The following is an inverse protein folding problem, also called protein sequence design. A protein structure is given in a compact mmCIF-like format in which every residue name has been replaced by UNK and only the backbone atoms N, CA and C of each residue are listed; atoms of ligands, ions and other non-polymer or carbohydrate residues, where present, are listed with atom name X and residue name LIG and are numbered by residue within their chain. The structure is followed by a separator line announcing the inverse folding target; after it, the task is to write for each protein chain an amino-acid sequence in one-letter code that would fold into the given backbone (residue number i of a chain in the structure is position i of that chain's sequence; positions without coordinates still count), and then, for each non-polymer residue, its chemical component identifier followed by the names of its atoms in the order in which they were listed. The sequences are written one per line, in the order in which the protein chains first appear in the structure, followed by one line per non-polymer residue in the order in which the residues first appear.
data_IF_714618750614
#
_entry.id   IF_714618750614
#
_cell.length_a   1.000
_cell.length_b   1.000
_cell.length_c   1.000
_cell.angle_alpha   90.00
_cell.angle_beta   90.00
_cell.angle_gamma   90.00
#
_symmetry.space_group_name_H-M   'P 1'
#
loop_
_entity.id
_entity.type
_entity.pdbx_description
1 polymer ?
#
# COMPACT_ATOMS: atom_id res chain seq x y z
N UNK A 1 16.45 -7.90 -10.71
CA UNK A 1 17.17 -6.61 -11.10
C UNK A 1 17.06 -6.59 -12.23
N UNK A 2 18.38 -7.29 -12.24
CA UNK A 2 19.23 -7.89 -14.07
C UNK A 2 18.05 -7.82 -15.08
N UNK A 3 17.45 -8.99 -15.16
CA UNK A 3 16.31 -9.09 -16.14
C UNK A 3 15.24 -8.16 -15.89
N UNK A 4 14.60 -7.40 -15.16
CA UNK A 4 13.81 -5.87 -15.26
C UNK A 4 14.32 -5.25 -15.68
N UNK A 5 16.30 -4.96 -15.22
CA UNK A 5 16.63 -3.95 -16.17
C UNK A 5 16.99 -3.85 -17.98
N UNK A 6 17.10 -5.32 -18.34
CA UNK A 6 17.31 -5.68 -19.49
C UNK A 6 16.22 -5.51 -20.28
N UNK A 7 15.16 -6.00 -19.52
CA UNK A 7 13.81 -6.16 -20.34
C UNK A 7 13.20 -4.72 -20.62
N UNK A 8 13.70 -3.62 -20.05
CA UNK A 8 13.24 -2.27 -19.33
C UNK A 8 14.25 -1.33 -21.05
N UNK A 9 15.27 -2.00 -20.92
CA UNK A 9 16.42 -1.41 -22.23
C UNK A 9 15.86 -1.95 -23.44
N UNK A 10 14.70 -3.29 -23.59
CA UNK A 10 14.79 -3.45 -24.98
C UNK A 10 13.94 -2.21 -25.86
N UNK A 11 14.21 -1.94 -27.32
CA UNK A 11 13.50 -0.46 -28.14
C UNK A 11 12.18 -0.89 -27.68
N UNK A 12 11.30 -2.56 -27.58
CA UNK A 12 9.87 -2.62 -27.42
C UNK A 12 9.15 -2.03 -26.17
N UNK A 13 10.21 -1.76 -24.99
CA UNK A 13 9.85 -1.51 -23.53
C UNK A 13 9.21 0.32 -24.08
N UNK A 14 9.98 0.94 -24.66
CA UNK A 14 9.60 2.43 -24.64
C UNK A 14 8.80 2.88 -25.67
N UNK A 15 8.28 4.02 -26.22
CA UNK A 15 7.70 4.85 -26.93
C UNK A 15 8.43 5.50 -28.00
N UNK A 16 9.79 5.94 -26.78
CA UNK A 16 10.78 6.95 -27.45
C UNK A 16 11.76 6.14 -28.32
N UNK A 17 11.89 7.72 -29.56
CA UNK A 17 12.79 6.83 -31.07
C UNK A 17 14.31 6.66 -30.40
N UNK A 18 14.70 7.07 -29.28
CA UNK A 18 15.92 6.99 -28.57
C UNK A 18 16.02 5.65 -27.13
N UNK A 19 16.78 4.94 -27.43
CA UNK A 19 16.68 3.76 -26.60
C UNK A 19 16.57 4.34 -25.20
N UNK A 20 15.96 3.96 -23.81
CA UNK A 20 15.90 4.04 -22.82
C UNK A 20 17.06 4.07 -22.14
N UNK A 21 17.38 5.06 -21.69
CA UNK A 21 18.94 5.12 -21.24
C UNK A 21 19.06 3.92 -19.65
N UNK A 22 20.21 3.44 -19.04
CA UNK A 22 20.62 2.82 -18.47
C UNK A 22 19.88 3.01 -17.14
N UNK A 23 20.38 3.95 -16.99
CA UNK A 23 20.61 4.94 -15.51
C UNK A 23 18.81 5.10 -15.24
N UNK A 24 17.89 5.67 -16.26
CA UNK A 24 16.57 5.22 -16.30
C UNK A 24 15.95 4.09 -16.27
N UNK A 25 16.44 2.66 -16.85
CA UNK A 25 15.50 1.29 -16.86
C UNK A 25 16.02 0.75 -15.65
N UNK A 26 17.43 1.11 -15.33
CA UNK A 26 17.65 0.12 -14.02
C UNK A 26 17.43 1.30 -12.78
N UNK A 27 17.08 2.28 -12.69
CA UNK A 27 16.58 2.86 -11.71
C UNK A 27 14.52 2.71 -11.99
N UNK A 28 14.18 2.45 -12.42
CA UNK A 28 12.57 2.17 -12.76
C UNK A 28 12.36 0.76 -12.17
N UNK A 29 13.38 -0.02 -13.01
CA UNK A 29 13.41 -1.61 -12.25
C UNK A 29 13.59 -2.00 -10.87
N UNK A 30 14.32 -1.03 -10.27
CA UNK A 30 14.54 -0.93 -8.83
C UNK A 30 13.79 -0.49 -8.18
N UNK A 31 12.56 0.40 -8.43
CA UNK A 31 11.60 1.04 -8.15
C UNK A 31 10.29 0.00 -7.75
N UNK A 32 10.30 -0.19 -9.12
CA UNK A 32 9.25 -1.45 -9.12
C UNK A 32 9.41 -2.57 -8.29
N UNK A 33 10.75 -3.07 -8.29
CA UNK A 33 10.81 -4.41 -7.47
C UNK A 33 10.96 -4.00 -5.83
N UNK A 34 11.23 -2.40 -5.94
CA UNK A 34 11.24 -2.44 -3.79
C UNK A 34 9.93 -1.63 -3.77
N UNK A 35 8.67 -1.81 -4.70
CA UNK A 35 7.37 -1.67 -5.05
C UNK A 35 7.53 0.34 -3.98
N UNK A 36 8.66 0.81 -4.70
CA UNK A 36 8.45 2.10 -4.14
C UNK A 36 8.03 3.46 -5.06
N UNK A 37 7.88 2.74 -6.29
CA UNK A 37 6.79 3.65 -7.16
C UNK A 37 7.48 4.89 -7.71
N UNK A 38 8.51 5.71 -7.25
CA UNK A 38 8.99 6.63 -8.10
C UNK A 38 9.84 6.30 -9.67
N UNK A 39 9.09 7.29 -9.80
CA UNK A 39 9.10 7.35 -11.81
C UNK A 39 10.17 8.88 -11.91
N UNK A 40 11.21 8.40 -12.74
CA UNK A 40 11.90 9.55 -13.20
C UNK A 40 11.39 9.81 -14.58
N UNK A 41 10.45 9.10 -15.33
CA UNK A 41 9.84 9.41 -16.79
C UNK A 41 8.32 9.55 -16.39
N UNK A 42 7.95 10.02 -16.98
CA UNK A 42 6.13 9.89 -17.27
C UNK A 42 5.95 8.45 -17.40
N UNK A 43 5.28 7.87 -17.08
CA UNK A 43 5.22 6.17 -16.68
C UNK A 43 3.97 5.81 -17.87
N UNK A 44 3.25 6.58 -18.00
CA UNK A 44 2.23 6.84 -19.03
C UNK A 44 2.66 6.56 -20.76
N UNK A 45 3.55 8.11 -21.16
CA UNK A 45 3.84 7.82 -22.12
C UNK A 45 5.23 7.64 -22.58
N UNK A 46 6.33 7.04 -21.32
CA UNK A 46 7.42 6.72 -21.79
C UNK A 46 7.15 5.03 -21.59
N UNK A 47 6.59 4.47 -21.20
CA UNK A 47 6.41 2.95 -21.33
C UNK A 47 5.69 2.25 -22.71
N UNK A 48 5.34 1.25 -23.39
CA UNK A 48 4.84 0.76 -24.32
C UNK A 48 4.05 0.00 -23.15
N UNK A 49 2.79 -0.94 -24.11
CA UNK A 49 2.44 -2.07 -22.77
C UNK A 49 3.04 -3.28 -22.58
N UNK A 50 4.41 -3.27 -23.72
CA UNK A 50 5.06 -4.27 -22.93
C UNK A 50 6.23 -4.09 -21.76
N UNK A 51 6.72 -2.57 -21.93
CA UNK A 51 7.10 -1.64 -20.36
C UNK A 51 6.29 -1.75 -20.00
N UNK A 52 5.19 -1.54 -19.71
CA UNK A 52 4.09 -1.95 -18.60
C UNK A 52 3.53 -3.06 -17.89
N UNK A 53 3.78 -4.15 -18.93
CA UNK A 53 3.44 -5.82 -18.15
C UNK A 53 5.30 -5.66 -17.80
N UNK A 54 5.73 -5.51 -17.88
CA UNK A 54 7.39 -5.99 -17.39
C UNK A 54 7.09 -5.16 -15.63
N UNK A 55 6.81 -3.76 -16.00
CA UNK A 55 6.69 -2.97 -14.01
C UNK A 55 5.29 -3.81 -13.63
N UNK A 56 4.33 -4.17 -14.06
CA UNK A 56 3.37 -4.75 -13.66
C UNK A 56 4.24 -6.18 -12.55
N UNK A 57 4.84 -7.30 -13.84
CA UNK A 57 5.18 -8.08 -13.28
C UNK A 57 6.42 -8.01 -11.77
N UNK A 58 7.26 -7.05 -12.39
CA UNK A 58 7.76 -6.35 -10.78
C UNK A 58 7.88 -6.08 -10.03
N UNK A 59 6.93 -5.31 -9.79
CA UNK A 59 6.07 -4.89 -8.60
C UNK A 59 5.56 -6.23 -7.73
N UNK A 60 4.79 -6.88 -8.83
CA UNK A 60 3.88 -8.46 -8.04
C UNK A 60 4.88 -9.02 -7.50
N UNK A 61 5.97 -9.67 -8.33
CA UNK A 61 7.75 -10.10 -8.02
C UNK A 61 7.90 -9.14 -6.53
N UNK A 62 8.28 -8.19 -6.44
CA UNK A 62 8.69 -7.28 -5.22
C UNK A 62 7.97 -7.64 -4.41
N UNK A 63 6.64 -7.28 -4.26
CA UNK A 63 5.87 -7.09 -3.14
C UNK A 63 5.42 -8.70 -2.19
N UNK A 64 5.17 -9.37 -3.51
CA UNK A 64 5.02 -11.07 -2.84
C UNK A 64 6.76 -11.74 -2.59
N UNK A 65 7.44 -11.06 -2.52
CA UNK A 65 8.85 -11.25 -2.22
C UNK A 65 8.96 -10.49 -1.20
N UNK A 66 8.86 -9.34 -0.78
CA UNK A 66 8.97 -8.36 0.69
C UNK A 66 8.06 -9.22 1.47
N UNK A 67 7.20 -9.23 1.80
CA UNK A 67 6.23 -9.95 2.35
C UNK A 67 6.56 -11.37 3.08
N UNK A 68 6.90 -12.26 1.80
CA UNK A 68 7.51 -13.84 2.52
C UNK A 68 8.65 -13.87 3.26
N UNK A 69 9.55 -12.85 2.65
CA UNK A 69 10.79 -12.46 3.41
C UNK A 69 10.72 -12.05 4.47
N UNK A 70 9.86 -11.24 4.57
CA UNK A 70 10.12 -10.86 6.13
C UNK A 70 8.87 -11.70 7.22
N UNK A 71 7.67 -12.46 6.39
CA UNK A 71 7.29 -13.30 7.58
C UNK A 71 8.44 -14.80 7.49
N UNK A 72 9.30 -15.03 6.70
CA UNK A 72 10.55 -15.96 6.84
C UNK A 72 11.45 -15.65 8.06
N UNK A 73 11.94 -14.37 7.76
CA UNK A 73 12.46 -13.77 9.38
C UNK A 73 11.90 -13.91 10.42
N UNK A 74 10.35 -13.30 10.31
CA UNK A 74 9.73 -13.54 11.28
C UNK A 74 9.70 -14.95 11.88
N UNK A 75 9.66 -16.16 11.30
CA UNK A 75 9.14 -17.20 11.56
C UNK A 75 10.99 -18.38 12.34
N UNK A 76 11.85 -17.59 11.42
CA UNK A 76 13.13 -18.24 11.76
C UNK A 76 13.76 -17.63 13.02
N UNK A 77 13.24 -16.56 13.53
CA UNK A 77 13.57 -15.60 14.80
C UNK A 77 12.58 -16.29 16.04
N UNK A 78 11.25 -16.95 15.61
CA UNK A 78 10.50 -17.30 16.93
C UNK A 78 11.47 -18.50 17.17
N UNK A 79 12.16 -19.58 16.31
CA UNK A 79 13.09 -20.67 16.64
C UNK A 79 13.97 -20.08 17.68
N UNK A 80 14.29 -19.01 18.63
CA UNK A 80 15.01 -19.24 18.80
C UNK A 80 14.68 -18.40 20.36
N UNK A 81 13.30 -18.40 20.33
CA UNK A 81 12.65 -18.01 21.73
C UNK A 81 12.36 -19.00 22.25
N UNK A 82 11.98 -18.73 23.74
CA UNK A 82 11.34 -19.88 25.08
C UNK A 82 10.25 -20.41 24.65
N UNK A 83 9.79 -21.55 24.93
CA UNK A 83 9.10 -22.34 25.18
C UNK A 83 7.44 -21.64 25.19
N UNK A 84 7.30 -20.85 26.50
CA UNK A 84 6.27 -20.07 26.58
C UNK A 84 5.99 -18.74 25.42
N UNK A 85 7.28 -18.27 25.32
CA UNK A 85 6.84 -17.36 23.79
C UNK A 85 6.59 -17.75 22.51
N UNK A 86 6.84 -19.34 21.94
CA UNK A 86 6.15 -19.58 21.52
C UNK A 86 4.95 -20.16 21.48
N UNK A 87 4.24 -20.22 21.92
CA UNK A 87 3.13 -20.50 22.67
C UNK A 87 2.09 -19.33 22.02
N UNK A 88 2.37 -17.89 22.71
CA UNK A 88 2.22 -16.74 22.37
C UNK A 88 2.31 -16.43 21.15
N UNK A 89 3.34 -16.51 20.25
CA UNK A 89 3.47 -16.05 18.89
C UNK A 89 3.39 -17.28 18.05
N UNK A 90 2.99 -18.57 18.43
CA UNK A 90 2.51 -19.48 17.52
C UNK A 90 0.56 -19.46 17.43
N UNK A 91 -0.16 -18.77 18.37
CA UNK A 91 -1.31 -18.46 18.70
C UNK A 91 -1.35 -17.21 17.55
N UNK A 92 -0.42 -16.42 17.28
CA UNK A 92 -0.66 -15.28 16.33
C UNK A 92 -0.29 -15.55 14.86
N UNK A 93 0.68 -16.72 14.33
CA UNK A 93 0.85 -16.84 13.16
C UNK A 93 -0.14 -17.91 12.75
N UNK A 94 -0.25 -19.34 13.64
CA UNK A 94 -1.29 -20.14 13.69
C UNK A 94 -0.87 -21.44 13.30
N UNK A 95 0.80 -21.85 12.95
CA UNK A 95 1.77 -22.88 12.86
C UNK A 95 2.48 -23.33 13.08
N UNK A 96 3.05 -24.63 13.43
CA UNK A 96 3.93 -25.15 13.84
C UNK A 96 4.95 -26.52 12.77
N UNK A 97 5.50 -25.91 12.20
CA UNK A 97 6.91 -26.98 11.73
C UNK A 97 7.23 -26.47 10.38
N UNK A 98 8.25 -26.84 9.31
CA UNK A 98 8.25 -26.59 7.90
C UNK A 98 7.06 -26.58 6.95
N UNK A 99 6.48 -27.42 7.08
CA UNK A 99 5.51 -27.66 5.99
C UNK A 99 4.72 -26.16 6.06
N UNK A 100 5.21 -25.20 6.74
CA UNK A 100 4.74 -23.96 7.16
C UNK A 100 4.73 -23.00 6.47
N UNK A 101 5.97 -23.30 5.90
CA UNK A 101 6.89 -21.95 4.80
C UNK A 101 6.02 -21.97 3.52
N UNK A 102 5.36 -23.19 3.09
CA UNK A 102 4.44 -23.45 2.16
C UNK A 102 3.19 -22.79 2.53
N UNK A 103 2.75 -23.17 3.79
CA UNK A 103 1.30 -22.80 4.14
C UNK A 103 1.38 -21.11 4.12
N UNK A 104 2.38 -20.22 4.38
CA UNK A 104 2.33 -19.02 4.75
C UNK A 104 2.71 -18.37 3.37
N UNK A 105 3.54 -19.09 2.33
CA UNK A 105 2.96 -18.61 0.89
C UNK A 105 2.27 -18.86 0.51
N UNK A 106 1.39 -19.81 0.42
CA UNK A 106 0.11 -20.08 -0.10
C UNK A 106 -1.08 -19.32 0.44
N UNK A 107 -0.45 -18.82 1.43
CA UNK A 107 -2.03 -17.35 1.92
C UNK A 107 -1.37 -16.66 1.30
N UNK A 108 -0.40 -15.97 1.42
CA UNK A 108 0.45 -14.89 0.80
C UNK A 108 -0.40 -14.67 -1.03
N UNK A 109 0.07 -15.58 -1.48
CA UNK A 109 0.07 -15.57 -3.24
C UNK A 109 -1.47 -15.27 -2.89
N UNK A 110 -2.51 -16.43 -2.56
CA UNK A 110 -3.74 -17.00 -2.19
C UNK A 110 -5.07 -15.61 -1.94
N UNK A 111 -4.55 -14.45 -0.66
CA UNK A 111 -5.24 -13.51 -0.42
C UNK A 111 -4.64 -11.79 -1.42
N UNK A 112 -3.20 -12.17 -1.64
CA UNK A 112 -3.13 -10.84 -3.06
C UNK A 112 -4.21 -10.94 -4.32
N UNK A 113 -3.92 -12.54 -4.65
CA UNK A 113 -5.00 -12.57 -5.67
C UNK A 113 -6.14 -12.17 -5.31
N UNK A 114 -7.05 -12.57 -4.50
CA UNK A 114 -8.05 -12.61 -3.77
C UNK A 114 -8.31 -11.02 -3.88
N UNK A 115 -7.40 -9.78 -3.28
CA UNK A 115 -7.71 -8.65 -3.33
C UNK A 115 -7.68 -7.69 -4.75
N UNK A 116 -6.52 -8.38 -5.14
CA UNK A 116 -6.40 -7.72 -6.40
C UNK A 116 -7.75 -8.23 -7.36
N UNK A 117 -7.95 -9.48 -7.35
CA UNK A 117 -9.49 -9.86 -8.32
C UNK A 117 -10.62 -8.81 -7.95
N UNK A 118 -10.92 -8.58 -6.74
CA UNK A 118 -12.08 -7.85 -5.91
C UNK A 118 -11.76 -6.42 -6.01
N UNK A 119 -10.54 -6.33 -6.39
CA UNK A 119 -10.31 -4.53 -6.77
C UNK A 119 -10.49 -4.42 -8.30
N UNK A 120 -9.53 -5.41 -9.12
CA UNK A 120 -10.10 -5.23 -10.38
C UNK A 120 -11.64 -5.23 -10.69
N UNK A 121 -12.41 -5.84 -10.07
CA UNK A 121 -14.01 -5.77 -9.92
C UNK A 121 -14.87 -4.76 -10.10
N UNK A 122 -14.20 -4.20 -9.08
CA UNK A 122 -14.71 -3.18 -8.55
C UNK A 122 -14.20 -1.96 -9.09
N UNK A 123 -13.02 -1.43 -9.97
CA UNK A 123 -12.66 -1.13 -10.75
C UNK A 123 -12.88 -0.48 -11.90
N UNK A 124 -13.36 -2.04 -12.57
CA UNK A 124 -13.84 -2.06 -14.08
C UNK A 124 -15.20 -1.31 -14.34
N UNK A 125 -16.22 -0.91 -14.03
CA UNK A 125 -17.34 0.21 -14.14
C UNK A 125 -17.01 1.22 -13.93
N UNK A 126 -16.21 1.55 -13.28
CA UNK A 126 -15.76 3.32 -13.33
C UNK A 126 -15.10 3.79 -14.51
N UNK A 127 -14.12 2.73 -14.23
CA UNK A 127 -12.86 2.90 -15.41
C UNK A 127 -13.28 2.48 -17.06
N UNK A 128 -14.66 1.34 -17.27
CA UNK A 128 -15.47 1.13 -18.28
C UNK A 128 -16.16 2.33 -18.70
N UNK A 129 -16.58 3.67 -17.53
CA UNK A 129 -17.24 5.02 -18.14
C UNK A 129 -16.43 5.60 -19.08
N UNK A 130 -15.22 5.85 -18.26
CA UNK A 130 -14.08 6.66 -18.96
C UNK A 130 -13.92 6.15 -19.84
N UNK A 131 -13.17 5.18 -19.92
CA UNK A 131 -12.65 4.50 -21.54
C UNK A 131 -13.80 4.46 -22.49
N UNK A 132 -14.98 5.27 -22.39
CA UNK A 132 -15.85 5.34 -23.74
C UNK A 132 -16.46 3.75 -24.09
N UNK A 133 -16.56 2.93 -23.07
CA UNK A 133 -16.68 1.22 -23.33
C UNK A 133 -15.70 0.21 -24.21
N UNK A 134 -14.61 0.96 -24.17
CA UNK A 134 -13.54 0.16 -24.64
C UNK A 134 -12.95 -1.37 -23.32
N UNK A 135 -13.55 -2.30 -23.86
CA UNK A 135 -13.43 -3.55 -22.68
C UNK A 135 -11.88 -3.53 -22.67
N UNK A 136 -11.05 -3.65 -23.61
CA UNK A 136 -9.82 -3.91 -23.88
C UNK A 136 -8.96 -2.98 -22.52
N UNK A 137 -8.86 -2.02 -23.36
CA UNK A 137 -7.95 -0.59 -22.58
C UNK A 137 -8.78 -0.78 -20.87
N UNK A 138 -9.73 -0.84 -20.63
CA UNK A 138 -10.32 -0.99 -18.96
C UNK A 138 -9.76 -2.46 -18.56
N UNK A 139 -9.90 -3.42 -18.80
CA UNK A 139 -9.21 -4.23 -18.74
C UNK A 139 -7.96 -4.12 -18.03
N UNK A 140 -6.58 -3.84 -18.91
CA UNK A 140 -5.84 -3.69 -18.74
C UNK A 140 -5.41 -2.38 -17.70
N UNK A 141 -5.99 -1.00 -17.85
CA UNK A 141 -6.16 -0.43 -16.70
C UNK A 141 -6.53 -0.84 -15.23
N UNK A 142 -7.58 -1.30 -15.03
CA UNK A 142 -8.02 -1.92 -13.72
C UNK A 142 -7.46 -3.06 -13.15
N UNK A 143 -6.57 -4.14 -14.31
CA UNK A 143 -5.60 -4.90 -13.97
C UNK A 143 -4.14 -3.98 -13.18
N UNK A 144 -3.75 -2.89 -13.78
CA UNK A 144 -2.69 -2.60 -13.50
C UNK A 144 -2.75 -1.74 -12.34
N UNK A 145 -4.13 -1.15 -12.18
CA UNK A 145 -4.47 -0.51 -10.83
C UNK A 145 -4.90 -1.23 -9.61
N UNK A 146 -5.07 -2.50 -10.22
CA UNK A 146 -5.35 -2.91 -9.18
C UNK A 146 -4.13 -4.30 -8.62
N UNK A 147 -3.00 -4.08 -9.38
CA UNK A 147 -1.68 -4.90 -8.82
C UNK A 147 -0.81 -3.95 -7.82
N UNK A 148 -1.06 -2.47 -8.84
CA UNK A 148 -0.24 -1.25 -8.27
C UNK A 148 -0.40 -0.73 -6.69
N UNK A 149 -2.23 -0.97 -6.76
CA UNK A 149 -2.32 -0.39 -5.29
C UNK A 149 -2.56 -1.50 -4.54
N UNK A 150 -2.26 -2.70 -4.47
CA UNK A 150 -2.44 -3.46 -3.17
C UNK A 150 -0.59 -3.53 -2.84
N UNK A 151 0.13 -3.39 -3.78
CA UNK A 151 1.37 -3.49 -3.57
C UNK A 151 2.01 -2.35 -3.09
N UNK A 152 1.03 -1.51 -2.90
CA UNK A 152 1.62 0.17 -2.50
C UNK A 152 2.70 0.76 -3.68
N UNK A 153 2.43 0.56 -5.02
CA UNK A 153 3.20 0.88 -5.77
C UNK A 153 2.78 2.22 -6.72
N UNK A 154 2.96 3.58 -6.30
CA UNK A 154 2.31 4.40 -7.18
C UNK A 154 2.78 4.95 -8.51
N UNK A 155 3.11 3.63 -9.45
CA UNK A 155 2.60 3.84 -10.65
C UNK A 155 1.41 3.89 -11.35
N UNK A 156 0.90 4.86 -12.47
CA UNK A 156 -0.16 4.81 -12.92
C UNK A 156 -0.42 4.41 -14.52
N UNK A 157 -1.04 4.25 -14.69
CA UNK A 157 -1.34 3.61 -16.24
C UNK A 157 -1.90 4.64 -17.03
N UNK A 158 -2.18 5.56 -16.63
CA UNK A 158 -2.72 6.89 -17.27
C UNK A 158 -1.88 8.37 -16.81
N UNK A 159 -2.23 9.57 -17.18
CA UNK A 159 -1.95 10.70 -16.39
C UNK A 159 -3.31 11.58 -15.69
N UNK A 160 -3.77 10.71 -15.45
CA UNK A 160 -4.68 11.37 -14.24
C UNK A 160 -4.80 10.59 -13.12
N UNK A 161 -3.88 9.88 -12.87
CA UNK A 161 -3.68 9.42 -11.65
C UNK A 161 -4.56 8.75 -10.91
N UNK A 162 -4.92 8.95 -9.89
CA UNK A 162 -6.16 8.43 -8.72
C UNK A 162 -7.46 8.75 -9.35
N UNK A 163 -7.66 9.58 -9.84
CA UNK A 163 -9.22 10.01 -10.48
C UNK A 163 -9.67 10.25 -9.60
N UNK A 164 -9.35 11.14 -8.45
CA UNK A 164 -9.85 11.76 -7.20
C UNK A 164 -11.22 12.33 -7.33
N UNK A 165 -11.80 13.20 -8.47
CA UNK A 165 -12.93 13.39 -8.73
C UNK A 165 -14.12 12.54 -9.09
N UNK A 166 -13.81 11.11 -9.42
CA UNK A 166 -14.33 9.80 -9.43
C UNK A 166 -14.18 8.40 -8.27
N UNK A 167 -15.01 8.54 -7.37
CA UNK A 167 -15.04 7.35 -6.57
C UNK A 167 -15.09 5.77 -6.84
N UNK A 168 -16.11 6.04 -8.14
CA UNK A 168 -16.22 4.25 -8.53
C UNK A 168 -14.23 4.10 -8.81
N UNK A 169 -13.37 5.18 -9.07
CA UNK A 169 -11.99 4.19 -9.45
C UNK A 169 -11.29 4.70 -8.11
N UNK A 170 -11.91 5.68 -7.49
CA UNK A 170 -10.62 6.31 -6.04
C UNK A 170 -10.56 5.93 -4.85
N UNK A 171 -12.07 5.40 -5.09
CA UNK A 171 -12.16 4.07 -3.76
C UNK A 171 -11.98 2.29 -3.36
N UNK A 172 -11.89 2.09 -4.68
CA UNK A 172 -11.22 0.68 -5.10
C UNK A 172 -10.00 0.42 -4.84
N UNK A 173 -9.14 1.87 -5.12
CA UNK A 173 -7.67 1.89 -5.04
C UNK A 173 -7.57 2.19 -4.19
N UNK A 174 -7.64 3.26 -3.27
CA UNK A 174 -7.51 3.63 -1.82
C UNK A 174 -7.86 2.32 -0.52
N UNK A 175 -8.88 1.53 -0.84
CA UNK A 175 -9.29 0.45 -0.66
C UNK A 175 -8.36 -0.41 -0.40
N UNK A 176 -7.63 -0.92 -1.30
CA UNK A 176 -6.99 -2.18 -2.16
C UNK A 176 -5.69 -1.57 -1.77
N UNK A 177 -4.99 -0.01 -1.46
CA UNK A 177 -3.96 0.21 -0.76
C UNK A 177 -3.71 0.06 0.76
N UNK A 178 -5.08 0.47 1.49
CA UNK A 178 -4.93 0.22 2.92
C UNK A 178 -4.97 -0.79 3.20
N UNK A 179 -5.67 -2.33 2.33
CA UNK A 179 -5.56 -3.55 2.56
C UNK A 179 -4.05 -3.97 2.54
N UNK A 180 -3.20 -3.64 1.85
CA UNK A 180 -1.80 -4.23 1.37
C UNK A 180 -1.47 -3.37 2.43
N UNK A 181 -1.41 -2.33 3.10
CA UNK A 181 -0.83 -1.30 4.05
C UNK A 181 -0.76 -2.29 5.69
N UNK A 182 -2.16 -2.82 5.61
CA UNK A 182 -2.74 -3.54 7.14
C UNK A 182 -1.45 -4.63 7.26
N UNK A 183 -1.14 -5.49 6.08
CA UNK A 183 -0.41 -6.69 6.47
C UNK A 183 -1.04 -7.94 6.36
N UNK A 184 -0.63 -8.96 5.42
CA UNK A 184 -0.79 -10.04 5.52
C UNK A 184 -1.33 -11.12 6.84
N UNK A 185 -0.98 -10.64 7.97
CA UNK A 185 -1.25 -11.67 8.85
C UNK A 185 -2.54 -10.66 9.75
N UNK A 186 -2.71 -9.51 9.89
CA UNK A 186 -3.96 -9.29 10.29
C UNK A 186 -4.97 -9.41 9.00
N UNK A 187 -4.87 -8.88 8.09
CA UNK A 187 -5.77 -9.69 7.06
C UNK A 187 -6.35 -11.13 7.13
N UNK A 188 -5.34 -12.21 7.31
CA UNK A 188 -6.05 -13.26 7.93
C UNK A 188 -6.19 -13.53 9.07
N UNK A 189 -6.01 -13.20 9.87
CA UNK A 189 -6.92 -12.69 11.01
C UNK A 189 -8.29 -12.41 10.88
N UNK A 190 -8.38 -11.28 10.46
CA UNK A 190 -9.83 -10.68 9.90
C UNK A 190 -10.71 -11.82 8.82
N UNK A 191 -9.93 -12.65 7.74
CA UNK A 191 -10.71 -12.93 7.47
C UNK A 191 -11.21 -14.28 7.88
N UNK A 192 -10.41 -14.94 8.82
CA UNK A 192 -10.33 -16.15 9.85
C UNK A 192 -11.62 -15.55 10.69
N UNK A 193 -11.65 -14.72 11.47
CA UNK A 193 -12.91 -13.78 11.94
C UNK A 193 -14.06 -14.04 11.83
N UNK A 194 -13.93 -13.25 10.35
CA UNK A 194 -15.41 -13.05 9.73
C UNK A 194 -15.98 -14.95 8.96
N UNK A 195 -15.27 -15.72 8.81
CA UNK A 195 -15.93 -16.88 8.44
C UNK A 195 -16.56 -17.48 10.01
N UNK A 196 -15.74 -17.44 11.24
CA UNK A 196 -16.08 -17.95 12.48
C UNK A 196 -16.68 -17.27 13.20
N UNK A 197 -17.21 -15.41 13.01
CA UNK A 197 -18.04 -14.76 13.54
C UNK A 197 -17.77 -14.64 14.91
N UNK A 198 -16.06 -14.82 15.00
CA UNK A 198 -15.47 -14.29 15.76
C UNK A 198 -16.07 -12.51 16.57
N UNK A 199 -15.82 -12.78 17.96
CA UNK A 199 -16.24 -10.90 18.43
C UNK A 199 -14.60 -10.23 18.40
N UNK A 200 -14.69 -9.30 17.99
CA UNK A 200 -13.24 -8.24 18.11
C UNK A 200 -12.96 -8.26 19.20
N UNK A 201 -13.62 -8.57 20.45
CA UNK A 201 -12.81 -8.90 21.98
C UNK A 201 -11.87 -10.24 21.50
N UNK A 202 -12.17 -11.61 20.77
CA UNK A 202 -10.94 -12.26 20.79
C UNK A 202 -9.90 -11.87 19.67
N UNK A 203 -10.06 -10.95 18.61
CA UNK A 203 -8.91 -10.47 17.96
C UNK A 203 -7.42 -11.13 18.37
N UNK A 204 -6.61 -11.30 17.45
CA UNK A 204 -4.93 -11.11 18.16
C UNK A 204 -4.94 -9.50 18.74
N UNK A 205 -3.78 -9.66 19.75
CA UNK A 205 -3.54 -8.38 20.01
C UNK A 205 -2.60 -7.49 18.94
N UNK A 206 -2.20 -8.50 17.92
CA UNK A 206 -1.03 -7.72 17.04
C UNK A 206 -2.03 -7.03 15.81
N UNK A 207 -3.17 -7.76 15.72
CA UNK A 207 -4.65 -7.32 14.88
C UNK A 207 -5.17 -6.03 15.46
N UNK A 208 -5.18 -6.12 16.72
CA UNK A 208 -5.97 -4.93 17.43
C UNK A 208 -4.89 -3.78 17.40
N UNK A 209 -3.54 -3.89 18.12
CA UNK A 209 -2.91 -2.84 18.09
C UNK A 209 -2.76 -2.12 16.56
N UNK A 210 -2.62 -3.14 15.30
CA UNK A 210 -2.36 -2.67 14.11
C UNK A 210 -3.75 -1.84 13.71
N UNK A 211 -4.66 -2.55 13.85
CA UNK A 211 -5.73 -1.58 13.35
C UNK A 211 -6.28 -0.25 14.14
N UNK A 212 -5.92 -0.35 15.31
CA UNK A 212 -6.54 1.03 16.10
C UNK A 212 -4.96 2.03 15.85
N UNK A 213 -4.00 2.03 16.00
CA UNK A 213 -2.92 2.46 15.71
C UNK A 213 -3.17 3.23 14.52
N UNK A 214 -3.40 2.24 12.93
CA UNK A 214 -3.50 2.95 11.76
C UNK A 214 -5.39 3.77 11.64
N UNK A 215 -6.31 3.49 12.46
CA UNK A 215 -7.40 4.43 11.85
C UNK A 215 -7.11 5.24 12.97
N UNK A 216 -6.46 5.22 13.45
CA UNK A 216 -6.11 6.73 14.73
C UNK A 216 -5.27 7.24 13.90
N UNK A 217 -4.44 7.13 13.07
CA UNK A 217 -2.99 8.30 12.05
C UNK A 217 -4.11 8.42 10.73
N UNK A 218 -5.03 8.04 10.35
CA UNK A 218 -6.11 8.10 9.29
C UNK A 218 -7.18 9.09 10.03
N UNK A 219 -7.29 8.76 10.94
CA UNK A 219 -8.72 10.27 11.27
C UNK A 219 -7.48 11.30 11.95
N UNK A 220 -6.67 11.12 12.14
CA UNK A 220 -5.41 12.15 12.68
C UNK A 220 -5.72 13.20 11.28
N UNK A 221 -4.76 12.10 10.18
CA UNK A 221 -4.51 13.04 8.72
C UNK A 221 -5.55 13.98 8.43
N UNK A 222 -6.72 13.10 8.57
CA UNK A 222 -8.06 13.54 7.73
C UNK A 222 -8.41 14.86 8.40
N UNK A 223 -8.49 14.83 10.02
CA UNK A 223 -9.06 15.90 10.85
C UNK A 223 -7.99 16.70 10.38
N UNK A 224 -6.56 16.80 10.63
CA UNK A 224 -5.92 17.59 10.13
C UNK A 224 -5.66 18.42 8.75
N UNK A 225 -5.58 17.56 7.68
CA UNK A 225 -6.20 18.09 6.19
C UNK A 225 -7.63 19.47 5.94
N UNK A 226 -8.60 18.40 6.46
CA UNK A 226 -9.76 19.37 6.79
C UNK A 226 -9.43 20.21 7.52
N UNK A 227 -8.93 20.69 8.62
CA UNK A 227 -9.25 21.79 9.65
C UNK A 227 -8.01 23.02 8.85
N UNK A 228 -7.30 22.39 8.51
CA UNK A 228 -5.94 23.33 7.82
C UNK A 228 -5.94 23.45 6.65
N UNK A 229 -6.14 22.65 5.79
CA UNK A 229 -7.00 23.11 4.11
C UNK A 229 -8.05 23.33 3.76
N UNK A 230 -8.53 23.70 4.76
CA UNK A 230 -10.64 23.51 4.21
C UNK A 230 -10.65 24.97 3.56
N UNK A 231 -9.99 26.11 3.55
CA UNK A 231 -10.33 27.18 2.91
C UNK A 231 -8.72 27.65 1.94
N UNK A 232 -8.30 26.61 2.13
CA UNK A 232 -7.11 26.95 0.95
C UNK A 232 -7.39 27.17 -0.55
N UNK A 233 -7.18 28.21 -0.92
CA UNK A 233 -7.56 29.08 -2.54
C UNK A 233 -7.03 28.41 -2.87
N UNK A 234 -5.69 27.73 -3.10
CA UNK A 234 -4.67 26.98 -3.88
C UNK A 234 -5.21 25.72 -4.85
N UNK A 235 -5.55 25.00 -3.65
CA UNK A 235 -6.34 23.80 -3.33
C UNK A 235 -7.84 23.75 -3.72
N UNK A 236 -8.53 24.83 -3.72
CA UNK A 236 -10.24 24.50 -3.26
C UNK A 236 -11.00 25.43 -3.88
N UNK A 237 -10.07 26.34 -4.89
CA UNK A 237 -11.05 27.76 -5.04
C UNK A 237 -12.36 27.37 -6.12
N UNK A 238 -13.53 27.50 -5.50
CA UNK A 238 -15.28 26.77 -6.04
C UNK A 238 -15.08 25.53 -5.93
N UNK A 239 -14.52 24.70 -5.11
CA UNK A 239 -14.65 23.27 -5.18
C UNK A 239 -15.83 23.65 -3.79
N UNK A 240 -16.84 22.09 -3.92
CA UNK A 240 -18.15 21.95 -3.04
C UNK A 240 -17.51 20.87 -2.09
N UNK A 241 -18.24 21.10 -1.26
CA UNK A 241 -17.78 19.96 0.44
C UNK A 241 -17.63 18.84 -0.22
N UNK A 242 -18.09 18.28 -0.86
CA UNK A 242 -17.84 16.66 -1.79
C UNK A 242 -16.53 16.91 -2.06
N UNK A 243 -15.85 17.64 -2.66
CA UNK A 243 -14.77 17.92 -3.20
C UNK A 243 -13.58 17.42 -2.57
N UNK A 244 -13.85 18.47 -1.45
CA UNK A 244 -12.94 18.70 -0.16
C UNK A 244 -12.71 17.47 0.95
N UNK A 245 -13.94 16.96 0.59
CA UNK A 245 -13.79 15.80 1.53
C UNK A 245 -13.28 14.73 0.97
N UNK A 246 -13.30 14.38 -0.57
CA UNK A 246 -12.83 13.55 -1.53
C UNK A 246 -10.98 13.86 -1.11
N UNK A 247 -10.39 14.82 -1.04
CA UNK A 247 -9.37 15.12 -0.59
C UNK A 247 -8.79 15.01 0.35
N UNK A 248 -9.29 15.02 1.14
CA UNK A 248 -9.23 14.60 2.80
C UNK A 248 -8.94 13.44 2.99
N UNK A 249 -9.85 12.75 1.72
CA UNK A 249 -9.66 10.83 2.02
C UNK A 249 -8.12 10.60 1.39
N UNK A 250 -8.30 11.21 0.52
CA UNK A 250 -6.66 11.05 -0.09
C UNK A 250 -5.48 11.19 0.35
N UNK A 251 -5.69 12.48 0.91
CA UNK A 251 -4.43 13.02 2.12
C UNK A 251 -4.53 12.42 3.62
N UNK A 252 -5.59 11.35 3.39
CA UNK A 252 -5.30 10.74 4.95
C UNK A 252 -4.86 8.94 4.74
N UNK A 253 -4.98 8.56 3.35
CA UNK A 253 -4.98 7.08 3.23
C UNK A 253 -3.24 7.28 2.39
N UNK A 254 -3.15 8.07 1.12
CA UNK A 254 -2.09 7.99 0.23
C UNK A 254 -0.71 8.20 0.54
N UNK A 255 -0.17 9.32 1.25
CA UNK A 255 1.06 9.72 1.70
C UNK A 255 1.53 8.58 2.85
N UNK A 256 0.78 7.79 3.48
CA UNK A 256 1.24 6.60 3.93
C UNK A 256 2.22 5.25 3.46
N UNK A 257 1.75 4.98 2.28
CA UNK A 257 2.57 4.42 1.43
C UNK A 257 2.16 4.18 -0.05
N UNK A 258 1.22 4.73 -0.43
CA UNK A 258 1.04 4.42 -1.95
C UNK A 258 1.15 5.23 -2.58
N UNK A 259 1.49 6.76 -2.66
CA UNK A 259 2.02 7.39 -3.39
C UNK A 259 1.63 7.79 -4.75
N UNK A 260 -0.06 7.19 -4.53
CA UNK A 260 -0.71 7.76 -5.96
C UNK A 260 -0.98 9.31 -6.24
N UNK A 261 -0.73 9.54 -7.06
CA UNK A 261 -1.41 11.15 -7.55
C UNK A 261 -1.05 12.08 -6.20
N UNK A 262 0.03 12.50 -6.59
CA UNK A 262 0.57 13.20 -5.27
C UNK A 262 0.61 14.90 -5.65
N UNK A 263 0.22 15.30 -7.20
CA UNK A 263 0.33 15.96 -7.93
C UNK A 263 -0.23 17.48 -7.30
N UNK A 264 -1.34 17.44 -6.18
CA UNK A 264 -2.10 18.38 -5.59
C UNK A 264 -1.35 18.99 -4.41
N UNK A 265 -0.04 17.78 -3.67
CA UNK A 265 0.95 18.17 -2.31
C UNK A 265 1.52 19.65 -2.95
N UNK A 266 2.41 20.29 -3.68
CA UNK A 266 2.77 21.37 -3.91
C UNK A 266 1.84 22.58 -3.82
N UNK A 267 0.42 22.30 -3.94
CA UNK A 267 -0.74 23.60 -3.39
C UNK A 267 -0.92 23.24 -1.85
N UNK A 268 -0.47 22.64 -1.76
CA UNK A 268 -1.09 22.50 0.09
C UNK A 268 0.06 23.71 0.81
N UNK A 269 -0.63 23.81 2.20
CA UNK A 269 0.20 24.82 3.26
C UNK A 269 1.23 23.59 3.77
N UNK A 270 2.53 24.52 3.99
CA UNK A 270 3.77 24.62 4.68
C UNK A 270 3.74 23.39 5.82
N UNK A 271 2.71 23.89 6.90
CA UNK A 271 2.17 23.03 8.02
C UNK A 271 1.94 21.90 7.19
N UNK A 272 0.84 21.56 6.24
CA UNK A 272 0.46 20.21 5.84
C UNK A 272 1.64 19.74 5.00
N UNK A 273 2.53 20.18 4.29
CA UNK A 273 3.75 19.46 3.48
C UNK A 273 4.91 18.52 5.41
N UNK A 274 4.64 19.61 6.26
CA UNK A 274 5.72 19.09 7.10
C UNK A 274 4.90 18.04 8.59
N UNK A 275 3.40 17.71 8.33
CA UNK A 275 2.77 16.95 8.63
C UNK A 275 2.58 15.82 8.25
N UNK A 276 2.50 15.83 6.73
CA UNK A 276 2.49 14.58 5.93
C UNK A 276 3.51 13.64 5.53
N UNK A 277 4.52 15.13 6.08
CA UNK A 277 6.02 14.01 6.16
C UNK A 277 6.55 13.12 7.19
N UNK A 278 5.73 13.91 8.51
CA UNK A 278 5.89 13.01 9.96
C UNK A 278 5.16 11.71 9.89
N UNK A 279 3.81 11.64 8.97
CA UNK A 279 2.69 10.91 8.56
C UNK A 279 3.58 9.33 8.02
N UNK A 280 4.38 10.55 6.53
CA UNK A 280 5.03 9.38 5.74
C UNK A 280 5.79 8.16 6.63
N UNK A 281 6.28 8.93 7.57
CA UNK A 281 7.63 8.22 8.53
C UNK A 281 7.07 6.83 8.99
N UNK A 282 5.46 6.97 9.59
CA UNK A 282 4.73 6.10 10.10
C UNK A 282 4.29 5.16 9.39
N UNK A 283 4.97 3.43 8.60
CA UNK A 283 4.69 3.02 7.75
C UNK A 283 3.07 2.12 8.20
N UNK A 284 2.91 0.76 7.30
CA UNK A 284 2.35 -0.22 7.28
C UNK A 284 2.24 -1.09 8.86
N UNK A 285 1.37 -2.21 9.02
CA UNK A 285 1.78 -2.82 9.26
C UNK A 285 2.86 -4.35 9.31
N UNK A 286 2.92 -4.76 10.19
CA UNK A 286 3.92 -6.03 10.47
C UNK A 286 3.92 -7.12 8.55
N UNK A 287 4.57 -7.00 7.98
CA UNK A 287 4.87 -8.26 7.02
C UNK A 287 3.78 -7.67 5.90
N UNK A 288 3.89 -5.59 5.58
CA UNK A 288 2.82 -5.18 4.70
C UNK A 288 3.93 -4.83 3.82
N UNK A 289 3.12 -4.71 2.50
CA UNK A 289 3.85 -3.88 1.22
C UNK A 289 4.62 -2.35 1.42
N UNK A 290 3.92 -1.86 2.81
CA UNK A 290 4.21 -0.58 3.06
C UNK A 290 5.59 -0.13 3.47
N UNK A 291 6.01 0.73 3.55
CA UNK A 291 7.50 1.14 3.82
C UNK A 291 7.50 2.03 5.51
N UNK A 292 8.65 2.83 5.49
CA UNK A 292 8.49 3.26 6.89
C UNK A 292 8.62 2.37 8.46
N UNK A 293 8.31 2.80 9.34
CA UNK A 293 8.34 2.13 10.80
C UNK A 293 6.97 1.72 10.69
N UNK A 294 7.05 0.06 11.33
CA UNK A 294 6.11 -0.28 11.33
C UNK A 294 4.89 0.36 12.69
N UNK A 295 3.76 0.19 12.18
CA UNK A 295 2.72 0.91 12.92
C UNK A 295 2.90 0.34 14.23
N UNK A 296 3.08 -1.19 14.82
CA UNK A 296 3.31 -2.04 16.17
C UNK A 296 3.88 -1.36 16.76
N UNK A 297 5.14 -0.95 16.02
CA UNK A 297 6.61 -0.34 16.79
C UNK A 297 6.23 0.64 17.11
N UNK A 298 6.13 2.00 16.08
CA UNK A 298 5.32 3.14 16.95
C UNK A 298 4.28 3.15 18.06
N UNK A 299 3.55 2.14 17.73
CA UNK A 299 2.45 1.77 19.00
C UNK A 299 2.78 1.41 20.25
N UNK A 300 4.03 0.36 20.53
CA UNK A 300 5.00 -0.36 21.45
C UNK A 300 6.24 0.97 21.72
N UNK A 301 6.24 1.83 21.00
CA UNK A 301 7.12 3.04 21.29
C UNK A 301 6.43 4.43 22.17
N UNK A 302 5.32 4.69 21.73
CA UNK A 302 4.10 5.50 22.58
C UNK A 302 4.10 5.18 23.79
N UNK A 303 3.67 3.77 24.00
CA UNK A 303 3.13 3.17 25.13
C UNK A 303 4.23 2.82 26.29
N UNK A 304 5.67 2.98 25.92
CA UNK A 304 6.50 2.74 26.48
C UNK A 304 7.05 4.43 27.25
N UNK A 305 6.80 5.40 26.45
CA UNK A 305 6.89 6.87 26.50
C UNK A 305 5.99 7.07 27.32
N UNK A 306 4.64 6.54 27.38
CA UNK A 306 3.51 6.93 28.32
C UNK A 306 3.69 6.33 29.69
N UNK A 307 4.76 5.24 29.43
CA UNK A 307 4.63 4.13 30.79
C UNK A 307 6.01 5.16 31.59
N UNK A 308 6.77 5.66 30.99
CA UNK A 308 7.64 5.92 31.51
C UNK A 308 7.80 7.63 32.32
N UNK A 309 6.57 8.58 31.77
CA UNK A 309 5.63 9.86 32.19
C UNK A 309 4.97 9.90 33.24
N UNK A 310 4.41 8.60 33.08
CA UNK A 310 3.11 7.65 34.30
C UNK A 310 4.26 7.11 35.17
N UNK A 311 5.25 6.55 35.69
CA UNK A 311 5.88 5.95 36.69
C UNK A 311 5.42 4.96 36.48
N UNK A 312 4.68 3.90 35.54
CA UNK A 312 4.56 2.69 35.69
C UNK A 312 5.24 1.48 35.32
N UNK A 313 6.07 0.94 35.95
CA UNK A 313 7.08 -0.25 35.42
C UNK A 313 7.23 -1.64 34.78
N UNK A 314 5.16 -1.90 35.08
CA UNK A 314 4.72 -2.81 34.15
C UNK A 314 4.03 -2.05 32.44
N UNK A 315 4.64 -2.64 31.61
CA UNK A 315 4.07 -2.49 30.00
C UNK A 315 3.58 -4.14 29.88
#
# INVERSE_FOLDING_TARGET
MALSTSLLLLPVSSHEEEPTSFSTAFFTAVSALSTCGISIVNATTHWTAFGQVVLLVSVQMGGLGVMTFASLIALAANHHMKATQRLLTANELGTTKLNEIRGVLTVVITTTFIIESVTFLALFPGLYGINRGNVRHTAREALFFAVMSYNNAGFTPDGAGLHVNNWAVGMPIMASAFCGTLGFPVLLNLMRCARHRTPPRRWSLHTKITLVTTFSLVLLSLAWFLLVEWDNPFLFKGADVETRLRYGVVAAVMPRSSGFDLSWVPQVSEPTKVFMSVIMFIGGGSTSTAGGIRVTTFAVILLICRAAFTGHTDI
#
